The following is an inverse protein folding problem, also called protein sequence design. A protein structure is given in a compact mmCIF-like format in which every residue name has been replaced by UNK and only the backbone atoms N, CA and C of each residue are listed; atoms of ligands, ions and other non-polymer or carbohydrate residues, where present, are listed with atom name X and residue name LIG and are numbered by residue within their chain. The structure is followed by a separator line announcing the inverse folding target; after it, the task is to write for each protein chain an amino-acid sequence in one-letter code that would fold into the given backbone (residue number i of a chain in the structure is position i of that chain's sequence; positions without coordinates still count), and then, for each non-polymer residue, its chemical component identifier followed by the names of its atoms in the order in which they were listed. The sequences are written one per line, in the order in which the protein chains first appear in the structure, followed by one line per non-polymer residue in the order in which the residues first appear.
data_IF_245233157970
#
_entry.id   IF_245233157970
#
_cell.length_a   1.000
_cell.length_b   1.000
_cell.length_c   1.000
_cell.angle_alpha   90.00
_cell.angle_beta   90.00
_cell.angle_gamma   90.00
#
_symmetry.space_group_name_H-M   'P 1'
#
loop_
_entity.id
_entity.type
_entity.pdbx_description
1 polymer ?
#
# COMPACT_ATOMS: atom_id res chain seq x y z
N UNK A 1 -18.79 -5.92 9.60
CA UNK A 1 -17.95 -5.19 9.17
C UNK A 1 -16.15 -5.57 10.09
N UNK A 2 -16.34 -5.54 10.56
CA UNK A 2 -14.78 -5.55 11.64
C UNK A 2 -14.25 -6.66 11.13
N UNK A 3 -14.54 -7.87 10.57
CA UNK A 3 -14.30 -9.15 10.27
C UNK A 3 -13.62 -8.67 8.40
N UNK A 4 -15.03 -8.28 7.69
CA UNK A 4 -14.08 -7.60 6.51
C UNK A 4 -12.59 -6.71 6.75
N UNK A 5 -12.94 -5.92 7.36
CA UNK A 5 -11.81 -4.83 7.45
C UNK A 5 -10.86 -5.79 7.81
N UNK A 6 -10.57 -6.87 8.60
CA UNK A 6 -9.85 -7.48 9.13
C UNK A 6 -8.44 -8.50 8.06
N UNK A 7 -9.67 -9.16 7.21
CA UNK A 7 -8.98 -9.83 6.24
C UNK A 7 -9.03 -8.37 5.04
N UNK A 8 -9.00 -7.15 4.70
CA UNK A 8 -8.93 -6.65 3.72
C UNK A 8 -7.57 -6.09 4.29
N UNK A 9 -6.95 -5.40 5.62
CA UNK A 9 -5.79 -5.64 6.47
C UNK A 9 -5.20 -6.03 6.18
N UNK A 10 -4.98 -7.36 6.36
CA UNK A 10 -4.66 -8.71 6.24
C UNK A 10 -3.83 -9.04 4.51
N UNK A 11 -4.88 -9.05 3.72
CA UNK A 11 -4.33 -9.20 2.14
C UNK A 11 -3.58 -7.95 2.15
N UNK A 12 -3.84 -6.18 2.67
CA UNK A 12 -3.11 -5.37 2.12
C UNK A 12 -1.78 -5.36 2.92
N UNK A 13 -1.28 -5.98 4.27
CA UNK A 13 -0.35 -6.23 4.78
C UNK A 13 0.74 -7.19 3.82
N UNK A 14 -0.16 -8.16 3.25
CA UNK A 14 0.53 -8.77 2.46
C UNK A 14 1.40 -8.79 1.47
N UNK A 15 0.49 -7.66 0.65
CA UNK A 15 0.75 -7.00 -0.59
C UNK A 15 1.80 -6.19 -0.40
N UNK A 16 2.04 -5.24 0.79
CA UNK A 16 3.29 -4.41 1.57
C UNK A 16 4.28 -4.96 1.58
N UNK A 17 4.31 -5.90 2.53
CA UNK A 17 5.41 -7.49 2.55
C UNK A 17 6.02 -7.85 1.57
N UNK A 18 5.08 -8.15 0.29
CA UNK A 18 5.36 -8.63 -1.29
C UNK A 18 6.17 -7.50 -1.76
N UNK A 19 5.87 -6.31 -1.93
CA UNK A 19 6.28 -4.82 -2.38
C UNK A 19 7.54 -4.69 -2.16
N UNK A 20 7.86 -5.01 -0.65
CA UNK A 20 9.07 -5.18 0.19
C UNK A 20 9.93 -5.71 -0.46
N UNK A 21 9.32 -6.95 -0.41
CA UNK A 21 10.21 -8.43 -0.25
C UNK A 21 10.69 -7.96 -2.22
N UNK A 22 10.52 -7.88 -3.01
CA UNK A 22 10.41 -7.43 -4.57
C UNK A 22 11.42 -6.63 -4.76
N UNK A 23 11.45 -5.15 -4.05
CA UNK A 23 11.88 -3.95 -4.29
C UNK A 23 13.58 -4.12 -3.90
N UNK A 24 13.35 -5.41 -2.32
CA UNK A 24 14.91 -5.60 -1.36
C UNK A 24 15.72 -6.48 -2.00
N UNK A 25 15.22 -7.19 -2.94
CA UNK A 25 15.63 -8.50 -4.03
C UNK A 25 16.03 -7.80 -5.26
N UNK A 26 15.43 -6.44 -5.80
CA UNK A 26 16.08 -5.99 -7.08
C UNK A 26 15.07 -6.28 -8.22
N UNK A 27 14.16 -7.01 -7.53
CA UNK A 27 13.26 -7.44 -8.36
C UNK A 27 11.97 -6.79 -9.36
N UNK A 28 12.02 -5.47 -8.46
CA UNK A 28 11.22 -4.75 -9.48
C UNK A 28 11.85 -3.36 -8.78
N UNK A 29 11.88 -2.33 -9.76
CA UNK A 29 11.89 -1.03 -9.28
C UNK A 29 11.02 -0.33 -8.53
N UNK A 30 11.64 1.03 -7.45
CA UNK A 30 10.98 1.46 -6.13
C UNK A 30 9.99 2.51 -6.93
N UNK A 31 10.20 2.88 -8.29
CA UNK A 31 9.33 3.93 -9.45
C UNK A 31 8.81 3.28 -10.37
N UNK A 32 8.99 1.57 -10.18
CA UNK A 32 8.18 0.67 -11.27
C UNK A 32 6.40 0.80 -10.84
N UNK A 33 5.61 0.90 -12.06
CA UNK A 33 4.21 1.02 -11.68
C UNK A 33 3.79 -0.40 -11.09
N UNK A 34 4.53 -1.32 -11.26
CA UNK A 34 3.93 -2.93 -10.07
C UNK A 34 4.18 -2.74 -8.91
N UNK A 35 5.42 -2.27 -8.32
CA UNK A 35 5.46 -1.66 -7.08
C UNK A 35 4.59 -0.69 -6.59
N UNK A 36 4.57 0.27 -7.53
CA UNK A 36 3.32 1.43 -6.82
C UNK A 36 1.99 1.23 -6.44
N UNK A 37 1.98 0.58 -7.94
CA UNK A 37 0.51 -0.26 -7.39
C UNK A 37 -0.05 -1.70 -6.43
N UNK A 38 0.91 -1.72 -6.06
CA UNK A 38 1.45 -2.73 -4.63
C UNK A 38 0.99 -2.06 -3.37
N UNK A 39 1.81 -1.16 -3.21
CA UNK A 39 1.73 -0.46 -2.42
C UNK A 39 0.28 0.57 -2.36
N UNK A 40 0.06 0.87 -3.38
CA UNK A 40 -1.40 1.95 -3.30
C UNK A 40 -2.27 1.10 -2.55
N UNK A 41 -2.55 -0.94 -3.57
CA UNK A 41 -3.28 -1.65 -3.29
C UNK A 41 -3.40 -1.66 -1.51
N UNK A 42 -2.10 -2.20 -1.19
CA UNK A 42 -1.93 -2.51 0.43
C UNK A 42 -2.04 -1.55 1.28
N UNK A 43 -1.86 -0.11 0.88
CA UNK A 43 -2.12 0.83 1.58
C UNK A 43 -3.88 1.37 2.10
N UNK A 44 -4.63 0.89 1.08
CA UNK A 44 -6.14 1.18 0.96
C UNK A 44 -6.76 0.03 1.42
N UNK A 45 -6.15 -1.79 1.61
CA UNK A 45 -6.33 -2.85 2.58
C UNK A 45 -5.88 -2.55 4.11
N UNK A 46 -4.90 -2.22 4.35
CA UNK A 46 -4.22 -2.16 5.82
C UNK A 46 -5.13 -0.50 6.10
N UNK A 47 -5.57 0.31 5.15
CA UNK A 47 -6.14 2.02 5.82
C UNK A 47 -7.64 1.71 6.15
N UNK A 48 -7.87 0.62 5.38
CA UNK A 48 -9.42 0.53 5.95
C UNK A 48 -9.23 0.02 7.02
N UNK A 49 -8.52 -1.03 7.55
CA UNK A 49 -8.55 -2.03 8.64
C UNK A 49 -8.20 -0.95 9.72
N UNK A 50 -6.84 -0.53 10.06
CA UNK A 50 -6.61 0.94 10.86
C UNK A 50 -7.90 1.95 11.10
N UNK A 51 -8.60 2.60 10.13
CA UNK A 51 -9.60 3.07 10.40
C UNK A 51 -10.43 2.28 11.24
N UNK A 52 -10.87 1.61 10.98
CA UNK A 52 -11.66 0.95 11.73
C UNK A 52 -11.76 0.66 13.12
N UNK A 53 -10.18 0.45 13.24
CA UNK A 53 -9.99 0.64 14.57
C UNK A 53 -9.13 1.42 15.46
N UNK A 54 -9.91 2.77 14.96
CA UNK A 54 -9.36 4.42 15.51
C UNK A 54 -8.13 4.38 15.71
N UNK A 55 -6.86 3.68 14.51
CA UNK A 55 -5.37 4.12 14.81
C UNK A 55 -4.86 5.01 13.87
N UNK A 56 -5.22 6.16 13.96
CA UNK A 56 -4.94 7.36 13.97
C UNK A 56 -3.31 7.65 13.22
N UNK A 57 -2.56 7.34 14.25
CA UNK A 57 -1.18 6.81 13.79
C UNK A 57 -0.83 6.40 12.55
N UNK A 58 -1.19 5.16 12.50
CA UNK A 58 -1.34 4.14 11.69
C UNK A 58 -2.07 4.80 9.91
N UNK A 59 -3.54 4.95 10.23
CA UNK A 59 -4.02 5.67 9.50
C UNK A 59 -3.20 7.26 8.77
N UNK A 60 -2.48 7.48 8.90
CA UNK A 60 -2.17 8.60 8.69
C UNK A 60 -0.51 8.26 7.88
N UNK A 61 0.09 7.05 8.09
CA UNK A 61 0.90 6.61 7.54
C UNK A 61 0.18 5.91 5.97
N UNK A 62 -0.90 5.15 5.89
CA UNK A 62 -1.24 4.61 4.63
C UNK A 62 -1.77 5.55 3.69
N UNK A 63 -2.13 6.77 4.30
CA UNK A 63 -2.92 7.71 3.50
C UNK A 63 -1.66 8.51 3.05
N UNK A 64 -0.27 8.74 3.36
CA UNK A 64 0.71 9.34 3.03
C UNK A 64 1.59 8.32 1.60
N UNK A 65 1.29 6.89 1.89
CA UNK A 65 1.97 5.27 1.30
C UNK A 65 0.74 5.79 -0.40
N UNK A 66 -0.35 5.83 0.08
CA UNK A 66 -1.06 5.85 -0.91
C UNK A 66 -0.85 7.34 -1.36
N UNK A 67 -0.54 8.24 -1.40
CA UNK A 67 -0.64 9.62 -2.05
C UNK A 67 0.94 9.22 -2.68
N UNK A 68 1.64 8.69 -2.34
CA UNK A 68 3.07 8.59 -2.66
C UNK A 68 3.12 7.48 -4.10
N UNK A 69 2.29 6.80 -4.12
CA UNK A 69 2.03 5.62 -5.14
C UNK A 69 1.16 6.48 -6.09
N UNK A 70 0.16 7.31 -5.86
CA UNK A 70 -0.19 7.94 -6.51
C UNK A 70 0.55 8.48 -7.62
N UNK A 71 1.16 9.18 -6.57
CA UNK A 71 2.55 10.49 -7.58
C UNK A 71 3.12 9.60 -8.66
N UNK A 72 3.92 8.56 -7.74
CA UNK A 72 4.51 7.82 -8.70
C UNK A 72 4.01 7.20 -9.76
N UNK A 73 3.03 6.48 -9.60
CA UNK A 73 2.29 6.17 -11.32
C UNK A 73 1.80 6.97 -11.53
N UNK A 74 1.73 8.63 -11.48
CA UNK A 74 1.11 9.30 -12.43
C UNK A 74 2.59 9.76 -13.27
N UNK A 75 3.71 10.04 -12.38
CA UNK A 75 4.78 10.09 -13.24
C UNK A 75 4.78 9.02 -14.34
N UNK A 76 5.35 8.13 -13.69
CA UNK A 76 5.39 6.67 -14.54
C UNK A 76 4.27 6.75 -15.99
N UNK A 77 3.83 7.17 -16.18
CA UNK A 77 2.80 7.11 -17.24
C UNK A 77 3.36 8.34 -18.52
N UNK A 78 3.71 9.39 -17.84
CA UNK A 78 4.18 10.87 -18.95
C UNK A 78 5.07 10.08 -19.25
N UNK A 79 6.10 8.92 -18.86
CA UNK A 79 7.61 8.81 -19.27
C UNK A 79 6.82 7.65 -20.41
#
# INVERSE_FOLDING_TARGET
METFAQIMGWIGAFLVVLAYFLVSYKKVEGDSRIYQFMNLFGALGVGVNVFYQQAWPALAIQVVWGTIAIIALVKSIKS
#
